data_IF_966214299045
#
_entry.id   IF_966214299045
#
_cell.length_a   1.000
_cell.length_b   1.000
_cell.length_c   1.000
_cell.angle_alpha   90.00
_cell.angle_beta   90.00
_cell.angle_gamma   90.00
#
_symmetry.space_group_name_H-M   'P 1'
#
loop_
_entity.id
_entity.type
_entity.pdbx_description
1 polymer ?
#
# COMPACT_ATOMS: atom_id res chain seq x y z
N UNK A 1 -3.83 -25.52 -46.17
CA UNK A 1 -3.16 -25.00 -44.96
C UNK A 1 -3.12 -23.74 -44.93
N UNK A 2 -3.77 -22.99 -43.86
CA UNK A 2 -3.10 -22.12 -43.12
C UNK A 2 -2.86 -22.06 -41.85
N UNK A 3 -1.84 -21.95 -41.67
CA UNK A 3 -1.04 -21.92 -40.24
C UNK A 3 -1.65 -20.17 -39.32
N UNK A 4 -2.03 -20.27 -37.82
CA UNK A 4 -1.35 -19.51 -36.93
C UNK A 4 -2.36 -19.63 -35.99
N UNK A 5 -1.70 -20.27 -34.68
CA UNK A 5 -2.32 -20.37 -33.58
C UNK A 5 -2.42 -18.99 -33.32
N UNK A 6 -3.30 -17.88 -32.91
CA UNK A 6 -3.38 -16.74 -32.32
C UNK A 6 -3.62 -17.39 -30.75
N UNK A 7 -2.69 -17.77 -30.36
CA UNK A 7 -2.09 -17.73 -28.72
C UNK A 7 -1.75 -16.88 -28.67
N UNK A 8 -2.64 -15.39 -27.84
CA UNK A 8 -2.57 -14.26 -27.17
C UNK A 8 -2.12 -14.46 -26.34
N UNK A 9 -0.82 -14.25 -25.45
CA UNK A 9 -0.14 -14.65 -24.25
C UNK A 9 -1.58 -13.85 -23.38
N UNK A 10 -2.17 -14.47 -22.85
CA UNK A 10 -2.87 -14.06 -21.75
C UNK A 10 -2.11 -13.68 -20.53
N UNK A 11 -1.28 -12.31 -20.70
CA UNK A 11 0.09 -12.31 -19.17
C UNK A 11 -1.24 -12.03 -18.05
N UNK A 12 -0.83 -12.35 -16.91
CA UNK A 12 -1.61 -12.73 -15.74
C UNK A 12 -1.49 -11.00 -15.65
N UNK A 13 -2.44 -10.01 -15.70
CA UNK A 13 -2.42 -8.87 -15.54
C UNK A 13 -3.39 -7.92 -15.05
N UNK A 14 -4.42 -9.46 -14.08
CA UNK A 14 -5.25 -8.94 -13.08
C UNK A 14 -4.74 -8.80 -12.05
N UNK A 15 -3.94 -8.69 -11.30
CA UNK A 15 -3.26 -8.54 -10.10
C UNK A 15 -3.18 -7.34 -9.79
N UNK A 16 -4.13 -6.41 -9.27
CA UNK A 16 -4.04 -5.01 -8.43
C UNK A 16 -2.81 -4.79 -8.00
N UNK A 17 -2.19 -3.86 -8.22
CA UNK A 17 -0.41 -3.94 -7.54
C UNK A 17 -0.70 -3.62 -6.26
N UNK A 18 0.06 -4.73 -5.53
CA UNK A 18 -0.06 -4.94 -4.03
C UNK A 18 -0.24 -2.98 -3.51
N UNK A 19 -1.11 -2.90 -3.08
CA UNK A 19 -0.50 -1.31 -1.91
C UNK A 19 -0.48 -1.52 -0.72
N UNK A 20 0.78 -0.82 -0.49
CA UNK A 20 1.01 -0.34 1.01
C UNK A 20 -0.05 0.88 1.92
N UNK A 21 0.08 0.04 3.06
CA UNK A 21 -1.15 0.88 4.11
C UNK A 21 -0.06 2.05 4.81
N UNK A 22 -0.74 3.16 5.88
CA UNK A 22 0.24 3.65 6.75
C UNK A 22 0.99 3.32 7.56
N UNK A 23 0.23 2.38 7.95
CA UNK A 23 1.33 1.68 9.33
C UNK A 23 2.48 0.71 8.96
N UNK A 24 2.57 0.12 8.09
CA UNK A 24 3.61 -0.56 6.79
C UNK A 24 4.21 0.34 6.25
N UNK A 25 4.25 1.42 5.81
CA UNK A 25 5.07 2.92 5.81
C UNK A 25 5.71 3.19 6.93
N UNK A 26 5.13 3.46 8.08
CA UNK A 26 5.80 3.66 9.28
C UNK A 26 6.54 2.62 9.98
N UNK A 27 6.27 1.31 9.82
CA UNK A 27 7.43 0.37 10.22
C UNK A 27 8.47 -0.22 8.74
N UNK A 28 8.84 0.46 8.03
CA UNK A 28 9.21 0.37 6.67
C UNK A 28 10.18 1.53 7.50
N UNK A 29 9.94 2.59 7.34
CA UNK A 29 11.38 4.14 7.67
C UNK A 29 11.67 3.63 9.09
N UNK A 30 11.04 2.64 9.52
CA UNK A 30 11.68 2.58 11.18
C UNK A 30 10.99 3.90 11.66
N UNK A 31 9.80 4.26 11.54
CA UNK A 31 9.36 5.48 12.91
C UNK A 31 8.39 4.68 13.36
N UNK A 32 8.74 3.79 14.45
CA UNK A 32 7.15 3.30 14.42
C UNK A 32 7.06 4.01 16.03
N UNK A 33 7.63 4.88 16.56
CA UNK A 33 7.53 5.97 17.21
C UNK A 33 6.89 7.23 17.03
N UNK A 34 6.46 7.23 15.74
CA UNK A 34 6.11 8.97 15.40
C UNK A 34 4.37 8.84 15.60
N UNK A 35 3.61 9.82 16.02
CA UNK A 35 2.35 9.98 16.12
C UNK A 35 1.89 10.38 14.61
N UNK A 36 0.85 10.08 14.43
CA UNK A 36 0.05 9.86 13.14
C UNK A 36 0.30 11.41 12.10
N UNK A 37 -0.09 12.12 13.29
CA UNK A 37 0.43 13.61 12.90
C UNK A 37 1.68 14.02 12.21
N UNK A 38 2.50 13.92 13.45
CA UNK A 38 3.65 14.17 12.59
C UNK A 38 4.81 12.70 11.53
N UNK A 39 3.60 11.86 11.58
CA UNK A 39 4.20 10.77 10.25
C UNK A 39 3.80 11.61 9.38
N UNK A 40 2.52 12.14 8.90
CA UNK A 40 1.99 12.62 8.00
C UNK A 40 2.85 13.95 7.46
N UNK A 41 2.83 14.53 8.51
CA UNK A 41 3.93 15.99 8.37
C UNK A 41 5.36 15.20 7.03
N UNK A 42 5.83 14.17 8.19
CA UNK A 42 7.16 13.66 7.63
C UNK A 42 6.81 13.18 5.76
N UNK A 43 5.82 12.41 6.03
CA UNK A 43 5.70 11.77 4.35
C UNK A 43 5.63 13.28 3.47
N UNK A 44 5.11 13.99 3.95
CA UNK A 44 4.10 15.29 3.01
C UNK A 44 5.93 15.63 2.52
N UNK A 45 6.41 15.80 3.55
CA UNK A 45 8.23 16.68 3.27
C UNK A 45 9.11 15.53 2.11
N UNK A 46 9.20 14.19 2.61
CA UNK A 46 9.43 13.19 1.76
C UNK A 46 8.88 13.46 -0.13
N UNK A 47 7.45 13.78 -0.04
CA UNK A 47 6.69 14.07 -1.41
C UNK A 47 7.20 15.02 -1.98
N UNK A 48 7.47 16.40 -1.17
CA UNK A 48 8.12 17.80 -1.71
C UNK A 48 9.13 17.77 -1.98
N UNK A 49 10.43 16.84 -1.17
CA UNK A 49 11.67 17.40 -1.44
C UNK A 49 12.08 16.07 -1.53
N UNK A 50 11.89 15.34 -1.47
CA UNK A 50 12.61 14.03 -1.99
C UNK A 50 12.61 13.18 -3.13
N UNK A 51 10.66 13.30 -3.63
CA UNK A 51 10.31 13.31 -4.67
C UNK A 51 9.93 11.94 -4.37
N UNK A 52 9.18 11.52 -3.18
CA UNK A 52 8.63 9.98 -2.69
C UNK A 52 7.36 10.11 -3.49
N UNK A 53 6.83 8.86 -3.73
CA UNK A 53 5.75 8.93 -4.55
C UNK A 53 4.18 9.10 -3.60
N UNK A 54 3.15 9.99 -4.27
CA UNK A 54 1.83 10.40 -3.56
C UNK A 54 1.29 9.25 -3.73
N UNK A 55 0.15 9.34 -2.11
CA UNK A 55 -0.58 8.23 -1.71
C UNK A 55 -2.06 8.30 -3.10
N UNK A 56 -2.01 7.26 -3.11
CA UNK A 56 -3.81 6.95 -3.75
C UNK A 56 -5.15 8.08 -3.32
N UNK A 57 -5.46 8.28 -4.39
CA UNK A 57 -6.44 9.50 -4.53
C UNK A 57 -7.81 8.91 -3.54
N UNK A 58 -7.70 9.75 -1.90
CA UNK A 58 -8.38 9.23 -1.21
C UNK A 58 -10.25 10.20 -1.30
N UNK A 59 -11.05 9.45 -1.36
CA UNK A 59 -12.71 10.22 -1.11
C UNK A 59 -12.38 11.06 0.44
N UNK A 60 -12.55 12.08 0.22
CA UNK A 60 -12.86 12.84 1.49
C UNK A 60 -14.22 13.34 1.13
N UNK A 61 -14.88 12.38 2.32
CA UNK A 61 -16.23 13.23 2.30
C UNK A 61 -16.57 14.11 2.98
N UNK A 62 -17.13 15.95 2.88
CA UNK A 62 -16.75 16.69 3.63
C UNK A 62 -17.95 16.45 4.69
N UNK A 63 -17.79 17.02 6.02
CA UNK A 63 -18.94 17.06 6.85
C UNK A 63 -19.73 17.95 7.05
N UNK A 64 -20.80 18.29 7.24
CA UNK A 64 -21.48 19.31 7.46
C UNK A 64 -21.11 19.58 8.74
N UNK A 65 -20.83 21.15 8.87
CA UNK A 65 -20.82 21.65 10.46
C UNK A 65 -22.06 21.72 11.24
N UNK A 66 -23.13 22.55 10.13
CA UNK A 66 -24.45 23.20 10.70
C UNK A 66 -25.35 22.41 9.24
N UNK A 67 -26.58 22.00 9.92
CA UNK A 67 -27.82 21.48 9.15
C UNK A 67 -28.31 22.65 7.74
N UNK A 68 -27.82 24.22 8.11
CA UNK A 68 -28.03 25.22 7.07
C UNK A 68 -26.69 25.14 5.93
N UNK A 69 -26.09 24.80 6.03
CA UNK A 69 -25.17 24.98 4.65
C UNK A 69 -24.93 23.81 4.08
N UNK A 70 -24.73 24.32 2.66
CA UNK A 70 -24.78 23.43 1.46
C UNK A 70 -23.90 22.35 1.88
N UNK A 71 -23.69 21.13 1.61
CA UNK A 71 -22.71 20.23 1.82
C UNK A 71 -21.61 20.90 0.28
N UNK A 72 -20.56 20.77 1.05
CA UNK A 72 -19.56 20.75 0.70
C UNK A 72 -19.11 19.64 -0.88
N UNK A 73 -19.08 20.05 -2.08
CA UNK A 73 -18.76 18.64 -3.08
C UNK A 73 -17.40 17.80 -2.96
N UNK A 74 -17.61 16.52 -2.58
CA UNK A 74 -16.54 15.52 -2.17
C UNK A 74 -15.12 16.02 -3.29
N UNK A 75 -14.09 15.99 -2.44
CA UNK A 75 -12.92 16.17 -3.08
C UNK A 75 -11.76 14.86 -3.05
N UNK A 76 -11.27 14.52 -4.03
CA UNK A 76 -10.47 13.57 -4.23
C UNK A 76 -9.22 14.18 -3.50
N UNK A 77 -8.45 13.82 -2.09
CA UNK A 77 -7.14 14.53 -1.24
C UNK A 77 -6.04 13.05 -1.75
N UNK A 78 -4.80 14.09 -1.91
CA UNK A 78 -3.72 12.96 -2.43
C UNK A 78 -2.84 13.62 -1.14
N UNK A 79 -3.18 14.44 -0.22
CA UNK A 79 -2.05 14.29 0.94
C UNK A 79 -2.25 12.94 1.92
N UNK A 80 -1.17 12.80 2.52
CA UNK A 80 -1.01 11.67 3.42
C UNK A 80 -1.49 11.62 4.68
N UNK A 81 -2.68 10.57 4.96
CA UNK A 81 -3.64 10.63 5.89
C UNK A 81 -3.33 9.38 6.40
N UNK A 82 -3.95 8.88 7.64
CA UNK A 82 -3.75 7.64 7.96
C UNK A 82 -4.52 6.43 7.70
N UNK A 83 -5.30 6.64 6.71
CA UNK A 83 -5.99 5.69 6.06
C UNK A 83 -5.79 5.86 4.50
N UNK A 84 -4.70 6.71 3.92
CA UNK A 84 -4.16 6.56 2.08
C UNK A 84 -3.20 4.75 2.27
N UNK A 85 -3.30 5.10 1.20
CA UNK A 85 -2.91 3.92 0.30
C UNK A 85 -2.03 4.30 -0.47
N UNK A 86 -0.22 3.71 -0.19
CA UNK A 86 0.63 3.76 -1.40
C UNK A 86 0.64 2.48 -2.66
N UNK A 87 1.15 2.95 -3.81
CA UNK A 87 1.46 1.81 -4.91
C UNK A 87 2.77 1.47 -3.95
N UNK A 88 2.49 -0.28 -3.83
CA UNK A 88 3.87 -0.80 -3.34
C UNK A 88 4.84 -1.13 -4.64
N UNK A 89 5.38 -0.86 -5.25
CA UNK A 89 5.65 -1.25 -6.55
C UNK A 89 6.65 0.29 -6.66
N UNK A 90 5.80 1.14 -6.60
CA UNK A 90 6.78 2.93 -6.50
C UNK A 90 7.30 2.72 -5.47
N UNK A 91 6.78 2.68 -3.78
CA UNK A 91 7.57 2.63 -2.98
C UNK A 91 8.58 1.99 -3.09
N UNK A 92 8.75 0.51 -3.57
CA UNK A 92 9.77 -0.46 -3.10
C UNK A 92 10.92 -0.04 -4.21
N UNK A 93 10.75 0.92 -5.43
CA UNK A 93 11.64 1.64 -6.42
C UNK A 93 12.26 2.71 -5.83
N UNK A 94 11.19 3.50 -4.91
CA UNK A 94 12.30 4.20 -4.44
C UNK A 94 12.72 3.90 -3.38
N UNK A 95 12.41 3.19 -2.45
CA UNK A 95 13.48 2.80 -1.55
C UNK A 95 14.80 2.02 -2.03
N UNK A 96 14.71 1.14 -3.19
CA UNK A 96 16.17 0.49 -3.88
C UNK A 96 17.01 1.65 -3.90
N UNK A 97 16.28 2.38 -5.03
CA UNK A 97 17.11 3.48 -5.78
C UNK A 97 17.76 4.69 -4.13
N UNK A 98 17.76 4.51 -3.08
CA UNK A 98 17.77 5.21 -1.95
C UNK A 98 18.37 4.25 -1.06
N UNK A 99 18.36 2.59 -1.34
CA UNK A 99 19.36 1.83 -0.38
C UNK A 99 20.55 2.49 -1.22
N UNK A 100 21.78 2.26 0.03
CA UNK A 100 23.06 1.73 -0.42
C UNK A 100 22.53 -0.13 -0.66
N UNK A 101 23.59 -0.60 -1.31
CA UNK A 101 23.63 -1.91 -1.60
C UNK A 101 23.76 -3.25 -0.43
N UNK A 102 24.11 -2.52 0.63
CA UNK A 102 25.13 -3.25 2.13
C UNK A 102 23.57 -3.32 3.12
N UNK A 103 22.39 -2.11 3.06
CA UNK A 103 21.11 -2.05 3.85
C UNK A 103 20.23 -3.38 2.79
N UNK A 104 19.96 -3.02 1.30
CA UNK A 104 19.24 -3.93 0.37
C UNK A 104 18.63 -5.30 0.82
N UNK A 105 20.11 -5.88 1.47
CA UNK A 105 19.96 -7.20 2.12
C UNK A 105 19.32 -7.30 3.23
N UNK A 106 19.17 -6.68 3.69
CA UNK A 106 17.75 -6.08 5.42
C UNK A 106 16.88 -5.87 5.11
N UNK A 107 16.13 -5.35 4.39
CA UNK A 107 15.28 -5.11 3.63
C UNK A 107 14.68 -6.12 3.01
N UNK A 108 15.14 -7.00 2.36
CA UNK A 108 14.65 -8.32 1.75
C UNK A 108 14.43 -9.20 2.85
N UNK A 109 15.14 -9.46 3.81
CA UNK A 109 14.98 -10.47 4.99
C UNK A 109 13.51 -9.92 5.65
N UNK A 110 13.28 -8.79 5.66
CA UNK A 110 12.02 -8.16 6.51
C UNK A 110 11.60 -8.56 5.32
N UNK A 111 11.18 -8.34 4.19
CA UNK A 111 9.86 -8.59 2.99
C UNK A 111 9.27 -9.62 3.47
N UNK A 112 10.14 -10.79 3.74
CA UNK A 112 10.07 -12.65 3.63
C UNK A 112 9.71 -12.55 5.24
N UNK A 113 9.90 -12.11 5.85
CA UNK A 113 9.11 -11.78 7.59
C UNK A 113 7.45 -11.45 7.49
N UNK A 114 7.83 -10.76 6.86
CA UNK A 114 6.42 -9.84 6.55
C UNK A 114 5.56 -10.69 5.96
N UNK A 115 5.89 -11.25 4.40
CA UNK A 115 4.89 -12.28 3.93
C UNK A 115 4.40 -13.68 4.94
N UNK A 116 5.24 -14.13 5.78
CA UNK A 116 5.15 -14.87 6.20
C UNK A 116 4.10 -14.75 7.41
N UNK A 117 4.31 -13.46 7.98
CA UNK A 117 3.24 -12.66 8.91
C UNK A 117 1.94 -12.66 8.76
N UNK A 118 1.70 -12.20 7.23
CA UNK A 118 0.62 -11.86 6.05
C UNK A 118 -0.35 -13.43 6.02
N UNK A 119 0.65 -14.41 5.61
CA UNK A 119 0.01 -15.62 6.09
C UNK A 119 -0.41 -16.34 6.80
N UNK A 120 0.39 -16.18 8.00
CA UNK A 120 -0.05 -16.85 9.56
C UNK A 120 -1.79 -15.82 9.78
N UNK A 121 -1.81 -14.63 9.38
CA UNK A 121 -2.87 -14.01 9.65
C UNK A 121 -4.00 -14.49 8.66
N UNK A 122 -3.96 -14.72 7.31
CA UNK A 122 -4.54 -15.56 6.40
C UNK A 122 -4.81 -16.67 6.85
N UNK A 123 -3.64 -17.73 7.84
CA UNK A 123 -4.18 -18.80 8.51
C UNK A 123 -4.95 -19.15 9.42
N UNK A 124 -5.15 -18.29 10.14
CA UNK A 124 -5.89 -17.69 11.27
C UNK A 124 -7.15 -17.88 11.15
N UNK A 125 -7.87 -16.76 9.64
CA UNK A 125 -9.40 -16.51 9.23
C UNK A 125 -9.60 -18.15 8.52
N UNK A 126 -8.82 -19.22 8.08
CA UNK A 126 -8.98 -20.38 7.36
C UNK A 126 -10.16 -21.08 8.85
N UNK A 127 -11.10 -21.20 7.95
CA UNK A 127 -12.13 -22.11 9.26
C UNK A 127 -11.93 -23.78 8.27
N UNK A 128 -11.47 -24.35 9.42
CA UNK A 128 -11.55 -26.30 8.80
C UNK A 128 -12.41 -26.50 8.43
N UNK A 129 -12.91 -26.59 7.47
CA UNK A 129 -13.60 -27.11 6.43
C UNK A 129 -13.59 -28.84 6.78
N UNK A 130 -13.95 -29.33 8.35
CA UNK A 130 -13.94 -30.72 8.90
C UNK A 130 -14.35 -31.37 7.46
N UNK A 131 -13.64 -32.59 6.66
CA UNK A 131 -14.40 -33.31 5.36
C UNK A 131 -15.27 -34.00 6.49
N UNK A 132 -16.78 -34.35 6.49
CA UNK A 132 -17.72 -34.76 6.99
C UNK A 132 -18.18 -35.81 5.60
N UNK A 133 -17.55 -36.72 5.21
CA UNK A 133 -18.77 -37.46 4.38
C UNK A 133 -17.43 -38.40 3.74
N UNK A 134 -17.83 -39.50 4.91
CA UNK A 134 -18.79 -40.51 5.27
C UNK A 134 -18.68 -41.99 5.95
#
# INVERSE_FOLDING_TARGET
MPSHPDTWPITDADEAPPTIGFHKLRVRFGRADYSDDRFCAYLQLLIDDQGFPPPLPRHVQPRRKDRSTPLPRARLCCEPHPKSQWPAHAVDAWFEDFLPPANAAQVEASAMREAANDMDEAACHLHLVGGREG
#
